data_IF_407831407296
#
_entry.id   IF_407831407296
#
_cell.length_a   1.000
_cell.length_b   1.000
_cell.length_c   1.000
_cell.angle_alpha   90.00
_cell.angle_beta   90.00
_cell.angle_gamma   90.00
#
_symmetry.space_group_name_H-M   'P 1'
#
loop_
_entity.id
_entity.type
_entity.pdbx_description
1 polymer ?
#
# COMPACT_ATOMS: atom_id res chain seq x y z
N UNK A 1 1.04 -10.86 2.44
CA UNK A 1 0.76 -11.24 1.43
C UNK A 1 1.17 -10.80 0.27
N UNK A 2 1.92 -11.15 -1.01
CA UNK A 2 2.01 -10.79 -2.17
C UNK A 2 1.44 -10.88 -3.21
N UNK A 3 0.86 -9.25 -4.03
CA UNK A 3 -0.21 -9.30 -5.27
C UNK A 3 0.88 -9.03 -5.81
N UNK A 4 0.37 -9.65 -7.24
CA UNK A 4 0.98 -8.96 -8.37
C UNK A 4 0.02 -8.62 -9.14
N UNK A 5 0.14 -7.14 -9.85
CA UNK A 5 -0.16 -6.54 -10.21
C UNK A 5 0.02 -6.04 -11.72
N UNK A 6 0.71 -7.36 -12.55
CA UNK A 6 1.24 -7.19 -13.80
C UNK A 6 2.13 -5.83 -14.17
N UNK A 7 2.07 -5.63 -15.51
CA UNK A 7 2.25 -3.80 -15.96
C UNK A 7 1.64 -2.75 -15.34
N UNK A 8 1.91 -1.76 -14.91
CA UNK A 8 1.51 -0.62 -14.87
C UNK A 8 1.85 1.12 -15.61
N UNK A 9 1.27 1.69 -15.85
CA UNK A 9 1.58 2.51 -17.21
C UNK A 9 1.60 4.12 -16.54
N UNK A 10 2.22 4.93 -16.48
CA UNK A 10 1.70 5.97 -15.35
C UNK A 10 2.35 7.23 -16.30
N UNK A 11 1.78 8.42 -16.06
CA UNK A 11 2.03 9.75 -16.63
C UNK A 11 2.98 10.67 -15.31
N UNK A 12 4.41 10.24 -15.29
CA UNK A 12 4.54 11.77 -14.71
C UNK A 12 3.89 12.88 -15.11
N UNK A 13 3.89 13.59 -13.58
CA UNK A 13 3.21 15.03 -13.62
C UNK A 13 4.38 15.91 -12.65
N UNK A 14 5.29 16.62 -12.90
CA UNK A 14 6.17 17.81 -12.03
C UNK A 14 7.13 16.98 -11.88
N UNK A 15 7.80 15.73 -12.50
CA UNK A 15 8.68 14.79 -12.09
C UNK A 15 8.65 13.88 -11.35
N UNK A 16 7.18 13.24 -11.02
CA UNK A 16 6.93 12.95 -9.49
C UNK A 16 5.37 12.05 -10.06
N UNK A 17 5.34 10.89 -9.55
CA UNK A 17 3.81 9.76 -9.88
C UNK A 17 3.32 10.15 -8.49
N UNK A 18 1.55 9.95 -8.41
CA UNK A 18 1.18 9.22 -7.07
C UNK A 18 0.78 7.64 -6.83
N UNK A 19 1.02 6.73 -5.57
CA UNK A 19 0.82 5.93 -5.15
C UNK A 19 -0.49 6.16 -3.95
N UNK A 20 -1.28 5.68 -4.44
CA UNK A 20 -2.43 5.85 -3.46
C UNK A 20 -2.64 4.44 -2.51
N UNK A 21 -2.27 4.75 -1.49
CA UNK A 21 -2.51 3.01 -0.85
C UNK A 21 -4.34 2.96 -0.30
N UNK A 22 -4.90 1.93 -0.11
CA UNK A 22 -5.97 1.65 0.45
C UNK A 22 -6.70 0.60 1.05
N UNK A 23 -6.61 0.31 1.95
CA UNK A 23 -6.24 -0.81 3.00
C UNK A 23 -8.21 -1.02 3.43
N UNK A 24 -9.00 -2.14 3.14
CA UNK A 24 -10.30 -2.22 3.95
C UNK A 24 -9.97 -2.95 4.89
N UNK A 25 -10.76 -2.65 6.10
CA UNK A 25 -10.60 -3.01 7.08
C UNK A 25 -11.83 -4.01 7.03
N UNK A 26 -12.14 -5.40 7.63
CA UNK A 26 -13.21 -5.49 8.25
C UNK A 26 -14.41 -4.84 9.08
N UNK A 27 -15.74 -4.74 9.08
CA UNK A 27 -16.43 -4.04 9.82
C UNK A 27 -16.09 -4.68 11.50
N UNK A 28 -16.26 -3.15 11.93
CA UNK A 28 -15.96 -3.68 13.79
C UNK A 28 -14.36 -3.74 13.73
N UNK A 29 -13.67 -3.31 12.86
CA UNK A 29 -11.81 -2.50 12.78
C UNK A 29 -11.88 -1.41 12.37
N UNK A 30 -10.67 -0.70 13.01
CA UNK A 30 -10.18 0.39 12.86
C UNK A 30 -8.36 0.14 12.96
N UNK A 31 -7.86 1.29 11.95
CA UNK A 31 -6.21 1.37 12.21
C UNK A 31 -6.13 1.69 13.80
N UNK A 32 -5.02 1.24 14.54
CA UNK A 32 -4.85 1.85 15.67
C UNK A 32 -3.97 2.97 15.84
N UNK A 33 -4.20 4.28 15.96
CA UNK A 33 -3.80 5.42 16.07
C UNK A 33 -2.84 5.90 16.65
N UNK A 34 -2.39 5.27 17.69
CA UNK A 34 -1.46 5.14 18.79
C UNK A 34 0.15 4.19 18.00
N UNK A 35 -0.30 3.74 16.78
CA UNK A 35 1.44 3.12 16.21
C UNK A 35 1.62 3.86 14.70
N UNK A 36 2.16 3.07 13.77
CA UNK A 36 2.69 3.82 12.78
C UNK A 36 2.24 3.21 11.41
N UNK A 37 1.87 3.37 10.29
CA UNK A 37 1.93 2.36 8.75
C UNK A 37 3.08 2.60 8.27
N UNK A 38 3.85 1.60 8.69
CA UNK A 38 5.09 1.62 7.44
C UNK A 38 5.12 1.48 6.31
N UNK A 39 5.70 1.92 5.86
CA UNK A 39 6.07 1.67 4.17
C UNK A 39 7.64 1.00 3.44
N UNK A 40 8.00 0.81 2.72
CA UNK A 40 8.50 0.38 1.95
C UNK A 40 8.59 -0.29 0.02
N UNK A 41 9.47 0.71 -0.03
CA UNK A 41 9.76 0.70 -1.85
C UNK A 41 11.06 -0.08 -2.04
N UNK A 42 10.69 -1.25 -3.10
CA UNK A 42 11.84 -1.99 -3.69
C UNK A 42 12.13 -1.55 -5.35
N UNK A 43 12.90 -1.45 -5.96
CA UNK A 43 13.15 -1.20 -7.44
C UNK A 43 13.98 -2.23 -7.85
N UNK A 44 13.18 -3.09 -8.78
CA UNK A 44 14.37 -3.95 -9.26
C UNK A 44 14.54 -3.68 -11.27
N UNK A 45 15.61 -2.93 -11.76
CA UNK A 45 15.30 -2.26 -12.91
C UNK A 45 17.13 -1.66 -12.92
N UNK A 46 17.40 -2.09 -14.48
CA UNK A 46 18.80 -1.94 -14.97
C UNK A 46 18.59 -0.29 -14.98
N UNK A 47 17.56 0.37 -15.11
CA UNK A 47 17.91 1.94 -15.09
C UNK A 47 16.93 2.83 -14.05
N UNK A 48 17.81 3.24 -12.81
CA UNK A 48 16.78 3.39 -11.12
C UNK A 48 15.56 4.32 -12.02
N UNK A 49 14.14 4.04 -10.98
CA UNK A 49 12.76 4.14 -11.55
C UNK A 49 13.12 5.67 -10.89
N UNK A 50 13.73 5.70 -9.29
CA UNK A 50 13.47 7.23 -8.63
C UNK A 50 14.88 7.76 -8.34
N UNK A 51 15.26 9.19 -8.38
CA UNK A 51 16.80 9.45 -7.41
C UNK A 51 17.07 8.65 -6.36
N UNK A 52 18.70 8.95 -6.27
CA UNK A 52 19.31 8.31 -5.54
C UNK A 52 18.76 8.37 -3.84
N UNK A 53 18.24 9.58 -3.49
CA UNK A 53 17.66 10.46 -2.43
C UNK A 53 16.36 9.89 -2.00
N UNK A 54 15.64 9.20 -2.99
CA UNK A 54 13.87 9.39 -3.02
C UNK A 54 14.08 8.13 -1.65
N UNK A 55 13.50 8.59 -0.47
CA UNK A 55 13.10 7.83 0.71
C UNK A 55 12.69 6.08 0.41
N UNK A 56 13.20 5.11 0.60
CA UNK A 56 13.09 3.94 0.34
C UNK A 56 11.86 3.23 1.55
N UNK A 57 12.03 3.56 2.70
CA UNK A 57 10.89 3.20 3.95
C UNK A 57 10.41 4.67 4.48
N UNK A 58 9.54 4.55 4.94
CA UNK A 58 8.96 5.84 5.52
C UNK A 58 7.83 5.22 6.27
N UNK A 59 6.97 6.52 7.00
CA UNK A 59 6.33 6.08 8.07
C UNK A 59 5.26 7.28 7.76
N UNK A 60 4.10 6.68 7.52
CA UNK A 60 2.84 7.14 7.87
C UNK A 60 1.79 7.37 8.68
N UNK A 61 0.87 8.52 8.72
CA UNK A 61 -0.11 8.58 9.92
C UNK A 61 -0.88 7.36 9.90
N UNK A 62 -1.13 6.82 11.50
CA UNK A 62 -2.47 5.67 11.41
C UNK A 62 -3.77 5.90 12.02
N UNK A 63 -3.88 7.20 10.91
CA UNK A 63 -5.21 7.97 11.53
C UNK A 63 -6.58 7.31 10.25
N UNK A 64 -6.31 7.06 8.91
CA UNK A 64 -6.92 7.02 8.54
C UNK A 64 -6.75 5.42 7.57
N UNK A 65 -7.32 4.89 6.58
CA UNK A 65 -7.01 3.32 5.91
C UNK A 65 -7.00 3.92 4.37
N UNK A 66 -6.36 5.34 3.75
CA UNK A 66 -6.29 5.92 2.28
C UNK A 66 -5.25 6.72 2.98
N UNK A 67 -3.80 6.05 1.85
CA UNK A 67 -2.63 7.18 2.26
C UNK A 67 -2.22 7.66 0.67
N UNK A 68 -1.00 8.70 -0.11
CA UNK A 68 -0.89 8.66 -0.88
C UNK A 68 0.54 8.75 -0.74
N UNK A 69 1.17 8.82 -1.52
CA UNK A 69 2.89 8.46 -1.34
C UNK A 69 3.04 9.37 -2.85
N UNK A 70 4.02 10.63 -2.90
CA UNK A 70 4.31 11.34 -3.90
C UNK A 70 5.82 10.52 -4.45
N UNK A 71 6.20 10.12 -5.37
CA UNK A 71 7.61 9.61 -5.12
C UNK A 71 7.86 10.22 -7.03
N UNK A 72 9.02 10.83 -6.64
CA UNK A 72 10.02 11.43 -7.96
C UNK A 72 10.10 10.51 -8.24
N UNK A 73 9.96 10.74 -9.71
CA UNK A 73 10.69 9.53 -10.86
C UNK A 73 11.66 10.44 -11.93
N UNK A 74 12.31 9.36 -12.32
CA UNK A 74 13.45 9.85 -13.59
C UNK A 74 12.47 9.47 -14.98
N UNK A 75 12.59 10.56 -15.67
CA UNK A 75 12.35 10.59 -16.95
C UNK A 75 12.43 8.90 -17.93
N UNK A 76 11.88 7.97 -18.65
CA UNK A 76 12.47 7.10 -19.51
C UNK A 76 12.90 5.67 -18.53
N UNK A 77 12.73 6.08 -17.03
CA UNK A 77 12.85 5.24 -16.37
C UNK A 77 11.55 3.84 -16.43
N UNK A 78 11.81 2.39 -16.10
CA UNK A 78 11.12 1.61 -15.86
C UNK A 78 11.74 0.64 -15.79
N UNK A 79 10.65 -0.65 -14.50
CA UNK A 79 11.17 -1.52 -14.14
C UNK A 79 10.20 -2.13 -12.87
N UNK A 80 10.93 -2.94 -12.32
CA UNK A 80 9.76 -3.99 -11.08
C UNK A 80 10.39 -3.15 -10.17
N UNK A 81 9.01 -2.63 -9.48
CA UNK A 81 8.69 -2.32 -8.55
C UNK A 81 7.28 -3.00 -7.56
N UNK A 82 8.12 -3.16 -5.94
CA UNK A 82 7.75 -3.60 -5.02
C UNK A 82 7.30 -2.70 -4.11
N UNK A 83 5.94 -2.42 -3.66
CA UNK A 83 5.77 -1.51 -2.74
C UNK A 83 4.74 -2.47 -1.38
N UNK A 84 5.47 -2.03 -0.10
CA UNK A 84 4.76 -2.92 0.96
C UNK A 84 4.69 -1.99 1.99
N UNK A 85 3.23 -2.67 2.96
CA UNK A 85 2.93 -1.73 3.87
C UNK A 85 2.91 -2.91 5.27
N UNK A 86 2.78 -2.09 6.38
CA UNK A 86 2.84 -2.50 7.53
C UNK A 86 1.90 -1.93 8.20
N UNK A 87 0.71 -2.30 8.87
CA UNK A 87 -0.35 -1.65 9.12
C UNK A 87 -0.79 -2.11 10.74
N UNK A 88 -0.83 -1.35 12.06
CA UNK A 88 -1.41 -1.74 12.90
C UNK A 88 -2.78 -1.52 12.64
N UNK A 89 -3.55 -2.25 13.50
CA UNK A 89 -5.35 -2.01 13.36
C UNK A 89 -6.00 -3.15 14.52
N UNK A 90 -6.62 -2.39 15.33
CA UNK A 90 -7.28 -3.03 16.32
C UNK A 90 -8.92 -2.98 16.12
N UNK A 91 -9.72 -4.44 16.87
CA UNK A 91 -11.27 -4.63 16.65
C UNK A 91 -11.60 -3.04 17.48
N UNK A 92 -12.88 -2.50 17.25
CA UNK A 92 -13.82 -1.45 18.02
C UNK A 92 -14.20 -2.23 18.84
N UNK A 93 -14.21 -1.29 20.36
CA UNK A 93 -14.78 -1.69 21.28
C UNK A 93 -14.05 -1.67 22.86
N UNK A 94 -14.25 -1.71 23.97
CA UNK A 94 -13.54 -1.62 25.08
C UNK A 94 -12.06 -2.45 25.41
N UNK A 95 -12.82 -3.84 24.83
CA UNK A 95 -11.32 -4.90 24.84
C UNK A 95 -10.49 -5.01 23.80
N UNK A 96 -10.31 -4.20 22.57
CA UNK A 96 -10.38 -4.67 21.23
C UNK A 96 -8.93 -5.33 21.13
N UNK A 97 -8.62 -6.21 21.09
CA UNK A 97 -7.79 -7.37 19.78
C UNK A 97 -7.29 -6.26 18.89
N UNK A 98 -5.59 -6.21 19.12
CA UNK A 98 -5.23 -5.55 17.94
C UNK A 98 -3.97 -6.28 17.35
N UNK A 99 -3.98 -6.22 15.91
CA UNK A 99 -2.89 -7.01 15.25
C UNK A 99 -2.19 -6.04 14.28
N UNK A 100 -1.26 -6.48 13.72
CA UNK A 100 -0.57 -5.95 12.30
C UNK A 100 -0.74 -6.53 11.12
N UNK A 101 -1.38 -5.60 10.34
CA UNK A 101 -1.65 -6.45 8.77
C UNK A 101 -0.52 -6.03 7.95
N UNK A 102 -0.07 -6.45 6.64
CA UNK A 102 1.08 -6.80 5.67
C UNK A 102 0.56 -7.24 4.81
N UNK A 103 0.93 -6.27 3.45
CA UNK A 103 0.71 -6.07 2.45
C UNK A 103 1.64 -5.76 1.16
N UNK A 104 2.33 -6.88 0.39
CA UNK A 104 2.76 -6.02 -0.76
C UNK A 104 2.50 -6.44 -2.15
N UNK A 105 2.64 -5.14 -2.95
CA UNK A 105 2.73 -5.48 -4.65
C UNK A 105 3.65 -5.31 -5.10
N UNK A 106 3.84 -5.92 -6.04
CA UNK A 106 4.54 -6.39 -7.22
C UNK A 106 3.91 -5.54 -8.51
N UNK A 107 4.52 -4.81 -9.48
CA UNK A 107 4.28 -4.02 -10.32
C UNK A 107 5.16 -3.95 -11.12
N UNK A 108 5.81 -4.21 -12.69
CA UNK A 108 6.28 -3.80 -13.39
C UNK A 108 5.52 -2.30 -14.43
N UNK A 109 6.26 -1.57 -13.70
CA UNK A 109 6.02 0.11 -14.15
C UNK A 109 6.32 0.60 -14.69
N UNK A 110 5.90 1.24 -15.85
CA UNK A 110 6.84 2.02 -16.90
C UNK A 110 5.80 3.61 -16.72
N UNK A 111 6.90 4.77 -17.43
CA UNK A 111 6.61 6.01 -17.40
C UNK A 111 6.45 6.25 -18.72
N UNK A 112 5.10 6.87 -19.06
CA UNK A 112 5.05 7.05 -20.22
C UNK A 112 4.26 8.63 -19.84
N UNK A 113 4.91 9.95 -21.17
CA UNK A 113 3.83 11.24 -21.22
C UNK A 113 2.73 11.07 -21.63
N UNK A 114 2.50 10.10 -22.52
CA UNK A 114 1.23 9.84 -23.43
C UNK A 114 0.19 8.88 -22.61
N UNK A 115 0.54 8.39 -21.15
CA UNK A 115 -0.71 7.97 -20.38
C UNK A 115 -1.74 8.48 -19.62
N UNK A 116 -2.57 7.54 -19.32
CA UNK A 116 -3.46 8.94 -18.82
C UNK A 116 -3.96 9.05 -17.43
N UNK A 117 -3.05 8.87 -16.88
CA UNK A 117 -2.89 8.93 -15.16
C UNK A 117 -1.60 8.84 -14.51
N UNK A 118 -1.88 10.10 -13.68
CA UNK A 118 -0.23 9.86 -13.05
C UNK A 118 -0.46 9.55 -11.22
N UNK A 119 -1.62 8.35 -11.15
CA UNK A 119 -2.20 7.72 -10.27
C UNK A 119 -2.30 6.21 -10.20
N UNK A 120 -1.71 5.07 -9.27
CA UNK A 120 -2.12 4.43 -9.26
C UNK A 120 -2.18 4.13 -7.51
N UNK A 121 -3.64 3.18 -8.03
CA UNK A 121 -4.40 2.46 -6.27
C UNK A 121 -3.97 1.09 -5.93
N UNK A 122 -3.50 1.12 -4.83
CA UNK A 122 -2.89 -0.13 -4.19
C UNK A 122 -3.70 -0.73 -3.11
N UNK A 123 -4.87 -1.72 -3.52
CA UNK A 123 -6.12 -1.81 -2.68
C UNK A 123 -5.62 -3.26 -1.97
N UNK A 124 -6.04 -3.11 -1.08
CA UNK A 124 -5.73 -4.71 0.07
C UNK A 124 -7.19 -4.93 1.18
N UNK A 125 -8.37 -5.82 1.13
CA UNK A 125 -8.71 -5.63 1.85
C UNK A 125 -8.12 -7.35 2.73
N UNK A 126 -8.24 -6.72 4.11
CA UNK A 126 -7.89 -7.48 5.34
C UNK A 126 -9.09 -8.48 5.66
N UNK A 127 -8.84 -10.12 5.48
CA UNK A 127 -9.24 -11.05 5.51
C UNK A 127 -9.75 -11.25 7.48
N UNK A 128 -10.53 -11.70 7.86
CA UNK A 128 -11.24 -11.83 8.98
C UNK A 128 -10.61 -13.40 9.13
N UNK A 129 -10.39 -13.16 10.26
CA UNK A 129 -9.91 -14.57 10.70
C UNK A 129 -11.04 -15.80 10.71
N UNK A 130 -10.88 -17.06 10.32
CA UNK A 130 -12.37 -17.96 10.75
C UNK A 130 -12.41 -18.22 11.47
N UNK A 131 -11.41 -18.05 12.88
CA UNK A 131 -11.78 -18.48 14.08
C UNK A 131 -12.85 -18.08 14.93
N UNK A 132 -13.45 -17.09 14.42
CA UNK A 132 -14.53 -16.11 15.02
C UNK A 132 -15.77 -16.30 14.03
N UNK A 133 -15.65 -17.05 13.26
CA UNK A 133 -17.23 -18.01 13.15
C UNK A 133 -17.53 -18.66 13.91
N UNK A 134 -17.80 -19.12 15.37
CA UNK A 134 -18.63 -19.86 15.70
C UNK A 134 -19.95 -19.72 15.18
N UNK A 135 -20.41 -20.46 14.39
CA UNK A 135 -21.83 -20.59 13.80
C UNK A 135 -22.43 -20.39 15.08
N UNK A 136 -23.66 -19.41 14.60
CA UNK A 136 -25.22 -19.73 15.60
C UNK A 136 -25.39 -21.15 16.08
N UNK A 137 -24.77 -21.53 16.76
CA UNK A 137 -25.69 -22.91 17.43
C UNK A 137 -26.64 -22.52 18.42
N UNK A 138 -27.74 -22.66 17.21
CA UNK A 138 -29.26 -22.88 17.74
C UNK A 138 -29.26 -23.31 18.94
N UNK A 139 -29.55 -23.11 20.09
CA UNK A 139 -30.13 -23.27 21.84
C UNK A 139 -31.47 -22.44 21.83
#
# INVERSE_FOLDING_TARGET
MNKNLGRQTLKPVDGAIQIRIAVDLPKGWKVNPLGNVDYWINESSEKPLFPKETPRYGQLPADRTTWTLKLPVKEGSGGELVIGVEFPYCQAGGEGVCRVGSVAWRLDLRLDASAKGNELTLEHKVAVPKIFQMDALDR
#
